data_IF_079158003827
#
_entry.id   IF_079158003827
#
_cell.length_a   1.000
_cell.length_b   1.000
_cell.length_c   1.000
_cell.angle_alpha   90.00
_cell.angle_beta   90.00
_cell.angle_gamma   90.00
#
_symmetry.space_group_name_H-M   'P 1'
#
loop_
_entity.id
_entity.type
_entity.pdbx_description
1 polymer ?
#
# COMPACT_ATOMS: atom_id res chain seq x y z
N UNK A 1 75.70 -3.15 -41.34
CA UNK A 1 74.27 -3.55 -40.54
C UNK A 1 73.86 -2.91 -39.17
N UNK A 2 73.25 -1.99 -39.12
CA UNK A 2 72.88 -1.18 -37.76
C UNK A 2 71.42 -1.39 -37.36
N UNK A 3 71.44 -1.84 -36.54
CA UNK A 3 70.32 -2.55 -35.30
C UNK A 3 70.08 -1.38 -34.87
N UNK A 4 68.37 -0.59 -34.87
CA UNK A 4 67.86 -0.23 -34.10
C UNK A 4 67.20 0.06 -33.18
N UNK A 5 67.72 0.35 -31.89
CA UNK A 5 66.57 0.18 -30.31
C UNK A 5 65.73 1.22 -30.49
N UNK A 6 64.76 0.11 -30.22
CA UNK A 6 62.88 1.46 -30.03
C UNK A 6 62.85 1.12 -28.75
N UNK A 7 63.17 1.83 -27.47
CA UNK A 7 62.80 1.80 -26.37
C UNK A 7 60.97 2.39 -26.58
N UNK A 8 60.39 1.77 -26.03
CA UNK A 8 58.73 1.51 -26.35
C UNK A 8 58.17 2.33 -24.82
N UNK A 9 57.75 3.49 -24.43
CA UNK A 9 57.26 3.76 -23.21
C UNK A 9 55.68 3.52 -23.10
N UNK A 10 55.29 2.72 -22.24
CA UNK A 10 54.04 2.52 -22.25
C UNK A 10 53.34 3.27 -21.15
N UNK A 11 52.62 4.14 -21.71
CA UNK A 11 51.46 5.09 -20.87
C UNK A 11 50.61 4.58 -20.39
N UNK A 12 50.80 3.96 -18.78
CA UNK A 12 49.34 3.62 -18.26
C UNK A 12 48.19 4.64 -18.07
N UNK A 13 47.34 5.02 -19.14
CA UNK A 13 46.10 5.60 -19.07
C UNK A 13 45.07 5.03 -18.67
N UNK A 14 44.69 5.18 -16.88
CA UNK A 14 43.49 4.96 -16.24
C UNK A 14 42.29 5.22 -16.99
N UNK A 15 41.48 4.28 -17.42
CA UNK A 15 40.29 3.75 -17.86
C UNK A 15 39.46 3.77 -17.04
N UNK A 16 38.89 4.91 -16.53
CA UNK A 16 37.42 5.14 -15.45
C UNK A 16 36.63 3.54 -16.46
N UNK A 17 36.10 2.82 -15.87
CA UNK A 17 35.04 2.42 -16.12
C UNK A 17 33.95 2.70 -15.56
N UNK A 18 33.28 3.77 -16.25
CA UNK A 18 31.82 4.11 -15.43
C UNK A 18 31.24 2.61 -15.75
N UNK A 19 30.83 1.96 -15.33
CA UNK A 19 29.97 1.00 -14.71
C UNK A 19 28.72 1.65 -15.66
N UNK A 20 28.14 1.72 -16.79
CA UNK A 20 26.67 1.59 -17.10
C UNK A 20 26.28 0.45 -16.42
N UNK A 21 25.37 0.63 -15.74
CA UNK A 21 24.51 -0.42 -15.13
C UNK A 21 23.38 -0.29 -16.39
N UNK A 22 24.09 -1.41 -17.76
CA UNK A 22 23.53 -1.86 -18.74
C UNK A 22 22.38 -3.05 -18.23
N UNK A 23 21.16 -2.61 -18.18
CA UNK A 23 19.90 -3.39 -17.69
C UNK A 23 19.93 -4.00 -19.23
N UNK A 24 20.42 -5.60 -19.13
CA UNK A 24 20.73 -6.72 -19.89
C UNK A 24 20.26 -7.92 -19.87
N UNK A 25 18.90 -8.37 -19.26
CA UNK A 25 19.15 -9.34 -19.03
C UNK A 25 16.95 -9.56 -18.43
N UNK A 26 16.23 -9.35 -19.39
CA UNK A 26 14.84 -9.93 -19.32
C UNK A 26 15.00 -10.66 -19.24
N UNK A 27 14.41 -11.66 -18.11
CA UNK A 27 14.46 -13.12 -18.12
C UNK A 27 12.85 -13.32 -18.19
N UNK A 28 12.11 -12.72 -18.69
CA UNK A 28 10.75 -12.47 -19.02
C UNK A 28 10.43 -13.91 -20.40
N UNK A 29 10.53 -15.15 -19.91
CA UNK A 29 10.29 -16.32 -20.36
C UNK A 29 8.90 -16.83 -20.33
N UNK A 30 7.92 -16.06 -20.85
CA UNK A 30 6.93 -16.67 -20.59
C UNK A 30 5.28 -15.95 -19.91
N UNK A 31 4.44 -15.88 -20.61
CA UNK A 31 3.14 -15.23 -19.83
C UNK A 31 2.87 -13.99 -19.86
N UNK A 32 4.09 -13.32 -19.63
CA UNK A 32 4.47 -11.36 -19.77
C UNK A 32 4.14 -11.05 -18.35
N UNK A 33 5.15 -11.47 -17.33
CA UNK A 33 5.33 -11.04 -16.03
C UNK A 33 6.60 -11.93 -16.04
N UNK A 34 7.36 -11.28 -14.70
CA UNK A 34 8.79 -12.20 -14.31
C UNK A 34 8.28 -13.40 -13.98
N UNK A 35 9.52 -14.34 -14.22
CA UNK A 35 9.02 -15.49 -13.74
C UNK A 35 9.67 -15.75 -12.03
N UNK A 36 9.47 -17.23 -11.53
CA UNK A 36 9.25 -17.33 -10.32
C UNK A 36 8.28 -17.33 -9.20
N UNK A 37 8.55 -17.26 -7.97
CA UNK A 37 7.23 -17.70 -6.99
C UNK A 37 6.74 -16.16 -6.69
N UNK A 38 5.39 -16.72 -6.97
CA UNK A 38 4.65 -15.02 -6.40
C UNK A 38 3.38 -15.82 -5.84
N UNK A 39 2.59 -14.46 -5.34
CA UNK A 39 0.81 -14.73 -5.12
C UNK A 39 0.10 -14.12 -6.18
N UNK A 40 -1.43 -14.35 -6.84
CA UNK A 40 -1.48 -13.78 -7.69
C UNK A 40 -3.05 -13.12 -7.04
N UNK A 41 -3.35 -11.73 -7.68
CA UNK A 41 -4.86 -11.58 -7.59
C UNK A 41 -5.59 -11.43 -8.78
N UNK A 42 -6.85 -11.62 -9.23
CA UNK A 42 -7.62 -11.34 -10.00
C UNK A 42 -8.81 -10.65 -9.84
N UNK A 43 -8.73 -9.01 -10.23
CA UNK A 43 -9.52 -8.43 -10.03
C UNK A 43 -10.54 -8.76 -11.30
N UNK A 44 -11.64 -9.28 -11.52
CA UNK A 44 -12.23 -9.67 -12.80
C UNK A 44 -13.80 -8.27 -12.78
N UNK A 45 -13.97 -8.20 -13.63
CA UNK A 45 -14.71 -7.07 -14.19
C UNK A 45 -16.52 -7.53 -14.57
N UNK A 46 -17.51 -7.29 -14.01
CA UNK A 46 -18.75 -7.94 -14.10
C UNK A 46 -19.52 -7.45 -14.32
N UNK A 47 -20.34 -7.71 -15.43
CA UNK A 47 -21.75 -6.66 -15.68
C UNK A 47 -22.87 -6.31 -14.46
N UNK A 48 -23.59 -5.05 -14.40
CA UNK A 48 -23.89 -4.44 -13.80
C UNK A 48 -25.73 -5.62 -13.04
N UNK A 49 -25.74 -6.80 -13.27
CA UNK A 49 -27.01 -7.60 -13.17
C UNK A 49 -25.97 -9.15 -12.53
N UNK A 50 -24.83 -8.94 -11.82
CA UNK A 50 -24.20 -9.52 -11.34
C UNK A 50 -24.22 -9.01 -9.88
N UNK A 51 -24.76 -10.43 -9.16
CA UNK A 51 -24.66 -10.18 -7.56
C UNK A 51 -23.25 -11.66 -6.87
N UNK A 52 -23.23 -10.06 -6.14
CA UNK A 52 -22.20 -10.91 -5.24
C UNK A 52 -22.00 -12.29 -4.65
N UNK A 53 -21.33 -13.12 -4.96
CA UNK A 53 -21.50 -14.70 -4.41
C UNK A 53 -21.60 -14.76 -3.18
N UNK A 54 -22.16 -15.82 -2.76
CA UNK A 54 -21.72 -16.00 -1.32
C UNK A 54 -20.92 -16.76 -0.59
N UNK A 55 -20.44 -16.72 0.54
CA UNK A 55 -19.18 -17.74 1.20
C UNK A 55 -18.86 -18.78 0.87
N UNK A 56 -20.02 -19.65 0.82
CA UNK A 56 -19.74 -21.06 0.03
C UNK A 56 -19.46 -20.86 -1.14
N UNK A 57 -20.20 -20.12 -2.06
CA UNK A 57 -20.34 -20.41 -3.35
C UNK A 57 -18.83 -19.45 -4.04
N UNK A 58 -18.53 -18.45 -2.88
CA UNK A 58 -17.18 -18.34 -3.49
C UNK A 58 -15.86 -18.94 -3.24
N UNK A 59 -15.64 -19.60 -2.22
CA UNK A 59 -15.04 -20.85 -1.84
C UNK A 59 -15.31 -21.66 -2.83
N UNK A 60 -16.61 -21.91 -2.98
CA UNK A 60 -16.58 -23.20 -4.13
C UNK A 60 -16.22 -23.35 -5.56
N UNK A 61 -16.08 -21.76 -6.19
CA UNK A 61 -15.60 -21.41 -7.33
C UNK A 61 -14.20 -21.12 -7.78
N UNK A 62 -13.58 -20.65 -6.44
CA UNK A 62 -12.65 -19.55 -6.08
C UNK A 62 -11.85 -20.68 -4.88
N UNK A 63 -11.37 -21.53 -5.04
CA UNK A 63 -10.37 -22.58 -4.11
C UNK A 63 -9.67 -21.78 -3.77
N UNK A 64 -8.61 -20.98 -4.40
CA UNK A 64 -7.05 -19.78 -4.00
C UNK A 64 -7.08 -18.55 -3.28
N UNK A 65 -9.01 -18.53 -3.29
CA UNK A 65 -9.59 -17.08 -2.92
C UNK A 65 -8.97 -16.01 -2.83
N UNK A 66 -8.74 -15.73 -4.44
CA UNK A 66 -7.67 -14.67 -4.77
C UNK A 66 -8.28 -13.88 -5.66
N UNK A 67 -9.85 -13.78 -5.79
CA UNK A 67 -10.32 -13.12 -6.77
C UNK A 67 -11.43 -11.52 -6.39
N UNK A 68 -11.16 -11.01 -6.84
CA UNK A 68 -12.14 -9.48 -6.01
C UNK A 68 -13.13 -9.33 -7.37
N UNK A 69 -13.98 -9.18 -7.20
CA UNK A 69 -15.34 -8.53 -8.25
C UNK A 69 -15.57 -7.31 -8.01
N UNK A 70 -15.30 -6.80 -9.68
CA UNK A 70 -15.67 -5.18 -9.62
C UNK A 70 -17.00 -5.28 -10.53
N UNK A 71 -17.34 -4.08 -11.15
CA UNK A 71 -18.36 -3.53 -12.24
C UNK A 71 -17.23 -3.16 -13.06
N UNK A 72 -17.46 -3.89 -14.09
CA UNK A 72 -16.94 -3.69 -15.92
C UNK A 72 -16.23 -2.17 -15.74
N UNK A 73 -17.57 -1.45 -15.75
CA UNK A 73 -17.58 0.38 -16.11
C UNK A 73 -17.74 0.84 -14.39
N UNK A 74 -17.08 1.42 -13.56
CA UNK A 74 -16.82 1.93 -12.41
C UNK A 74 -15.55 2.97 -12.20
N UNK A 75 -16.16 4.22 -11.99
CA UNK A 75 -15.47 4.84 -10.70
C UNK A 75 -15.32 4.97 -9.50
N UNK A 76 -15.84 4.20 -8.95
CA UNK A 76 -15.74 4.24 -7.05
C UNK A 76 -16.07 2.81 -7.19
N UNK A 77 -14.02 2.17 -6.83
CA UNK A 77 -14.06 0.81 -6.46
C UNK A 77 -13.38 1.02 -5.51
N UNK A 78 -13.02 0.25 -4.43
CA UNK A 78 -12.53 0.11 -3.34
C UNK A 78 -11.89 -0.86 -2.83
N UNK A 79 -11.01 -1.06 -3.06
CA UNK A 79 -10.15 -1.77 -2.21
C UNK A 79 -9.26 -2.43 -1.60
N UNK A 80 -9.19 -2.48 -0.01
CA UNK A 80 -8.73 -2.48 1.01
C UNK A 80 -7.70 -3.51 1.05
N UNK A 81 -6.76 -3.60 1.21
CA UNK A 81 -5.37 -4.41 1.95
C UNK A 81 -5.67 -4.28 3.35
N UNK A 82 -5.75 -5.33 4.03
CA UNK A 82 -5.34 -5.57 5.82
C UNK A 82 -4.16 -5.81 5.85
N UNK A 83 -3.85 -5.48 7.23
CA UNK A 83 -2.14 -6.00 8.05
C UNK A 83 -2.19 -5.80 8.73
N UNK A 84 -1.43 -5.97 9.90
CA UNK A 84 -1.02 -5.69 10.98
C UNK A 84 -1.98 -6.45 12.00
N UNK A 85 -2.72 -6.61 12.67
CA UNK A 85 -3.79 -6.78 14.14
C UNK A 85 -5.35 -7.10 13.11
N UNK A 86 -5.32 -7.13 11.65
CA UNK A 86 -6.53 -7.67 11.08
C UNK A 86 -5.73 -8.42 9.93
N UNK A 87 -4.61 -8.41 9.48
CA UNK A 87 -4.13 -8.90 8.38
C UNK A 87 -3.01 -10.09 9.39
N UNK A 88 -2.27 -10.19 8.55
CA UNK A 88 -1.36 -11.74 8.75
C UNK A 88 -0.48 -11.29 9.93
N UNK A 89 -1.17 -10.72 11.16
CA UNK A 89 -0.53 -10.89 12.51
C UNK A 89 -1.77 -11.89 13.18
N UNK A 90 -3.00 -11.39 13.03
CA UNK A 90 -4.39 -11.98 13.23
C UNK A 90 -4.30 -12.84 12.11
N UNK A 91 -3.69 -13.67 11.53
CA UNK A 91 -3.86 -15.07 11.29
C UNK A 91 -1.87 -15.17 10.45
N UNK A 92 -1.03 -15.35 11.58
CA UNK A 92 0.33 -15.97 11.54
C UNK A 92 0.43 -16.78 10.42
N UNK A 93 -0.47 -17.74 10.77
CA UNK A 93 -0.47 -19.03 9.92
C UNK A 93 -0.66 -18.67 7.81
N UNK A 94 -0.90 -17.47 7.63
CA UNK A 94 -1.32 -17.07 6.75
C UNK A 94 0.33 -17.22 5.58
N UNK A 95 0.03 -18.28 4.66
CA UNK A 95 1.41 -18.67 3.97
C UNK A 95 1.08 -18.15 2.37
N UNK A 96 -0.25 -17.53 2.13
CA UNK A 96 -0.89 -17.73 0.86
C UNK A 96 -1.53 -16.32 0.74
N UNK A 97 -2.12 -15.58 -0.55
CA UNK A 97 -2.25 -14.29 -0.34
C UNK A 97 -4.29 -15.14 -0.45
N UNK A 98 -4.67 -13.92 0.61
CA UNK A 98 -6.70 -14.24 0.68
C UNK A 98 -7.14 -13.52 0.68
N UNK A 99 -8.45 -12.92 0.29
CA UNK A 99 -8.85 -12.53 -0.63
C UNK A 99 -10.40 -12.49 0.67
N UNK A 100 -10.97 -11.82 1.59
CA UNK A 100 -11.47 -11.54 2.92
C UNK A 100 -12.73 -10.68 2.38
N UNK A 101 -12.95 -9.74 2.00
CA UNK A 101 -14.22 -9.94 0.99
C UNK A 101 -13.87 -9.92 -0.56
N UNK A 102 -14.69 -10.55 -1.36
CA UNK A 102 -14.37 -10.63 -2.78
C UNK A 102 -15.50 -9.94 -3.35
N UNK A 103 -15.91 -8.57 -2.92
CA UNK A 103 -16.55 -7.86 -4.34
C UNK A 103 -16.27 -5.98 -3.71
N UNK A 104 -16.28 -5.47 -4.63
CA UNK A 104 -16.36 -3.88 -4.00
C UNK A 104 -17.58 -3.42 -3.71
N UNK A 105 -17.32 -2.17 -3.23
CA UNK A 105 -18.32 -1.50 -2.34
C UNK A 105 -19.60 -1.18 -4.07
N UNK A 106 -19.13 -0.87 -5.30
CA UNK A 106 -20.28 -0.49 -6.31
C UNK A 106 -21.20 -1.97 -6.45
N UNK A 107 -20.78 -3.28 -5.62
CA UNK A 107 -21.36 -4.10 -5.98
C UNK A 107 -22.57 -4.50 -4.59
N UNK A 108 -21.86 -4.62 -3.33
CA UNK A 108 -22.44 -4.86 -2.16
C UNK A 108 -22.37 -4.06 -0.95
N UNK A 109 -21.83 -2.99 -1.31
CA UNK A 109 -21.83 -1.49 -0.81
C UNK A 109 -20.43 -1.96 0.75
N UNK A 110 -19.83 -2.71 0.30
CA UNK A 110 -18.54 -2.77 1.06
C UNK A 110 -17.19 -2.94 0.49
N UNK A 111 -16.01 -1.75 0.98
CA UNK A 111 -14.82 -2.20 -0.18
C UNK A 111 -14.38 -3.55 -0.07
N UNK A 112 -13.49 -4.42 -1.14
CA UNK A 112 -13.34 -5.32 -1.46
C UNK A 112 -12.24 -5.82 -0.49
N UNK A 113 -11.47 -6.93 0.23
CA UNK A 113 -10.76 -7.16 1.02
C UNK A 113 -10.17 -8.18 0.84
N UNK A 114 -8.71 -8.03 1.10
CA UNK A 114 -7.14 -8.86 1.02
C UNK A 114 -5.98 -8.62 2.34
N UNK A 115 -5.15 -10.06 2.44
CA UNK A 115 -4.44 -10.14 3.21
C UNK A 115 -3.20 -10.63 2.37
N UNK A 116 -1.99 -10.20 2.41
CA UNK A 116 -1.12 -10.76 2.26
C UNK A 116 -0.07 -11.47 3.32
N UNK A 117 0.69 -12.33 3.10
CA UNK A 117 1.81 -12.91 4.06
C UNK A 117 2.68 -12.10 4.06
N UNK A 118 3.15 -12.37 5.64
CA UNK A 118 4.14 -10.81 6.04
C UNK A 118 5.83 -11.55 5.60
N UNK A 119 5.76 -10.41 4.36
CA UNK A 119 7.33 -10.07 4.18
C UNK A 119 8.20 -8.88 4.64
N UNK A 120 8.92 -9.32 5.38
CA UNK A 120 9.88 -8.19 6.23
C UNK A 120 10.97 -7.23 5.25
N UNK A 121 11.09 -8.10 3.91
CA UNK A 121 11.99 -7.48 2.90
C UNK A 121 10.52 -6.83 1.71
N UNK A 122 9.64 -7.26 1.83
CA UNK A 122 8.32 -6.79 1.25
C UNK A 122 8.16 -7.67 -0.40
N UNK A 123 7.28 -6.33 -1.09
CA UNK A 123 6.76 -7.69 -2.85
C UNK A 123 6.84 -6.54 -3.56
N UNK A 124 7.76 -7.14 -4.26
CA UNK A 124 7.65 -6.95 -6.29
C UNK A 124 6.40 -6.93 -6.43
N UNK A 125 5.61 -6.18 -6.98
CA UNK A 125 4.39 -6.23 -7.72
C UNK A 125 4.05 -5.59 -9.71
N UNK A 126 3.56 -6.78 -9.94
CA UNK A 126 3.45 -6.16 -11.27
C UNK A 126 2.19 -6.48 -11.55
N UNK A 127 1.48 -6.01 -12.46
CA UNK A 127 0.15 -5.82 -13.07
C UNK A 127 0.14 -5.49 -14.10
N UNK A 128 -1.24 -6.14 -14.73
CA UNK A 128 -1.74 -6.26 -16.08
C UNK A 128 -3.14 -6.32 -16.20
N UNK A 129 -3.60 -5.83 -17.63
CA UNK A 129 -5.03 -6.12 -18.32
C UNK A 129 -5.06 -7.29 -19.04
N UNK A 130 -5.77 -8.64 -18.85
CA UNK A 130 -5.95 -9.56 -19.76
C UNK A 130 -7.61 -9.91 -20.67
N UNK A 131 -7.45 -10.14 -21.21
CA UNK A 131 -9.05 -10.49 -21.81
C UNK A 131 -9.60 -10.14 -23.07
N UNK A 132 -10.54 -10.22 -23.69
CA UNK A 132 -10.74 -9.21 -25.24
C UNK A 132 -11.28 -8.09 -24.48
N UNK A 133 -10.86 -6.89 -25.48
CA UNK A 133 -12.06 -5.60 -25.20
C UNK A 133 -12.84 -6.03 -25.39
N UNK A 134 -13.94 -5.00 -24.50
CA UNK A 134 -15.22 -4.73 -24.99
C UNK A 134 -16.05 -4.20 -25.78
N UNK A 135 -17.14 -4.23 -26.21
CA UNK A 135 -17.53 -3.82 -28.20
C UNK A 135 -17.80 -2.94 -28.21
N UNK A 136 -17.33 -1.89 -26.90
CA UNK A 136 -17.40 0.11 -26.99
C UNK A 136 -16.09 0.46 -27.20
N UNK A 137 -16.05 1.58 -28.14
CA UNK A 137 -15.16 2.21 -28.52
C UNK A 137 -14.39 3.01 -27.16
N UNK A 138 -13.86 2.65 -27.08
CA UNK A 138 -12.25 2.53 -25.93
C UNK A 138 -10.91 1.60 -25.90
N UNK A 139 -9.85 2.08 -25.13
CA UNK A 139 -9.19 1.34 -24.62
C UNK A 139 -9.36 1.05 -23.20
N UNK A 140 -9.42 -0.59 -23.09
CA UNK A 140 -9.53 -0.92 -21.87
C UNK A 140 -8.80 -0.39 -20.60
N UNK A 141 -9.31 0.46 -19.89
CA UNK A 141 -8.02 0.42 -18.50
C UNK A 141 -8.61 0.02 -17.57
N UNK A 142 -7.71 0.79 -16.75
CA UNK A 142 -7.68 -0.16 -15.23
C UNK A 142 -6.86 1.20 -14.55
N UNK A 143 -7.00 2.26 -13.61
CA UNK A 143 -6.63 3.08 -13.14
C UNK A 143 -6.62 2.77 -11.35
N UNK A 144 -5.48 3.08 -10.39
CA UNK A 144 -5.58 2.87 -9.07
C UNK A 144 -5.24 4.42 -8.97
N UNK A 145 -5.64 5.13 -7.95
CA UNK A 145 -6.18 6.13 -7.32
C UNK A 145 -6.50 6.32 -5.94
N UNK A 146 -6.35 7.43 -5.51
CA UNK A 146 -6.01 7.51 -3.71
C UNK A 146 -5.64 6.49 -2.93
N UNK A 147 -4.97 6.78 -1.88
CA UNK A 147 -3.81 6.05 -0.80
C UNK A 147 -4.56 6.57 0.17
N UNK A 148 -5.62 5.80 1.13
CA UNK A 148 -6.03 6.17 2.38
C UNK A 148 -5.65 5.33 3.44
N UNK A 149 -4.99 6.02 4.73
CA UNK A 149 -4.88 5.07 5.61
C UNK A 149 -6.17 5.40 6.64
N UNK A 150 -7.00 4.03 7.04
CA UNK A 150 -7.87 4.36 7.85
C UNK A 150 -7.50 4.38 9.26
N UNK A 151 -6.73 3.43 9.88
CA UNK A 151 -6.34 3.43 11.31
C UNK A 151 -5.11 2.68 11.37
N UNK A 152 -3.80 3.47 11.48
CA UNK A 152 -2.53 2.66 11.54
C UNK A 152 -1.90 2.48 13.14
N UNK A 153 -1.95 0.87 13.56
CA UNK A 153 -0.99 1.04 14.81
C UNK A 153 -0.08 0.29 15.08
N UNK A 154 0.66 0.78 16.47
CA UNK A 154 2.36 0.15 16.35
C UNK A 154 1.89 -1.57 16.83
N UNK A 155 2.57 -2.13 17.10
CA UNK A 155 2.87 -3.96 17.31
C UNK A 155 2.20 -4.05 18.49
N UNK A 156 2.01 -3.30 19.28
CA UNK A 156 1.27 -3.40 20.74
C UNK A 156 -0.13 -2.50 20.55
N UNK A 157 -0.81 -1.87 19.30
CA UNK A 157 -2.03 -1.56 19.11
C UNK A 157 -1.94 -0.13 19.26
N UNK A 158 -1.31 0.18 19.61
CA UNK A 158 -1.28 1.93 19.69
C UNK A 158 -1.04 2.58 18.47
N UNK A 159 -2.42 3.36 18.75
CA UNK A 159 -2.80 4.33 17.60
C UNK A 159 -1.52 5.51 16.75
N UNK A 160 -1.36 5.67 15.77
CA UNK A 160 -0.25 6.19 14.67
C UNK A 160 -1.03 7.29 13.93
N UNK A 161 -0.08 8.03 13.55
CA UNK A 161 -0.56 9.56 12.81
C UNK A 161 0.82 8.82 12.02
N UNK A 162 0.16 8.93 10.30
CA UNK A 162 1.25 8.99 9.23
C UNK A 162 1.15 10.42 8.83
N UNK A 163 2.19 11.25 8.85
CA UNK A 163 2.53 12.59 8.10
C UNK A 163 3.56 12.34 7.30
N UNK A 164 3.63 12.25 5.90
CA UNK A 164 4.61 12.07 4.89
C UNK A 164 3.80 11.56 3.48
N UNK A 165 4.46 11.07 2.87
CA UNK A 165 3.77 11.29 1.12
C UNK A 165 2.55 9.87 1.03
N UNK A 166 1.30 10.63 1.27
CA UNK A 166 0.26 10.19 0.59
C UNK A 166 -0.75 11.03 -0.01
N UNK A 167 -0.89 10.92 -1.69
CA UNK A 167 -2.26 11.45 -2.58
C UNK A 167 -2.08 10.59 -3.51
N UNK A 168 -3.49 10.99 -4.29
CA UNK A 168 -3.94 11.04 -5.59
C UNK A 168 -3.49 12.67 -6.32
N UNK A 169 -3.62 14.03 -5.46
CA UNK A 169 -3.47 15.31 -5.53
C UNK A 169 -2.38 15.95 -4.81
N UNK A 170 -1.23 15.39 -3.99
CA UNK A 170 -0.29 16.39 -3.62
C UNK A 170 1.02 15.29 -3.98
N UNK A 171 1.35 14.11 -4.11
CA UNK A 171 2.85 13.46 -3.62
C UNK A 171 2.35 12.46 -5.07
N UNK A 172 3.30 12.84 -6.25
CA UNK A 172 3.99 12.15 -7.17
C UNK A 172 3.23 11.11 -8.00
N UNK A 173 2.76 12.03 -9.14
CA UNK A 173 2.14 10.89 -10.27
C UNK A 173 3.09 10.02 -10.57
N UNK A 174 3.13 8.62 -9.94
CA UNK A 174 3.32 7.82 -10.30
C UNK A 174 3.58 7.03 -11.95
N UNK A 175 4.31 6.92 -12.41
CA UNK A 175 3.99 6.41 -13.95
C UNK A 175 3.90 4.90 -13.63
N UNK A 176 2.42 4.63 -14.24
CA UNK A 176 1.87 3.10 -14.15
C UNK A 176 0.30 3.01 -12.91
N UNK A 177 0.02 4.06 -12.55
CA UNK A 177 -1.04 3.99 -12.20
C UNK A 177 -2.34 3.36 -12.83
N UNK A 178 -1.97 3.89 -14.31
CA UNK A 178 -3.20 3.44 -15.20
C UNK A 178 -2.55 2.23 -15.89
N UNK A 179 -3.05 1.27 -15.85
CA UNK A 179 -2.98 0.03 -16.89
C UNK A 179 -3.45 -0.07 -18.20
N UNK A 180 -2.84 -0.24 -19.28
CA UNK A 180 -3.65 -0.67 -20.45
C UNK A 180 -3.35 -2.26 -21.20
N UNK A 181 -4.70 -2.29 -21.54
CA UNK A 181 -4.95 -3.58 -21.82
C UNK A 181 -3.64 -3.52 -23.18
N UNK A 182 -3.43 -2.82 -23.91
CA UNK A 182 -2.60 -3.05 -25.71
C UNK A 182 -2.35 -1.67 -25.91
N UNK A 183 -0.83 -1.32 -26.58
CA UNK A 183 -0.08 -0.40 -26.93
C UNK A 183 -0.95 0.26 -28.06
N UNK A 184 -1.83 1.27 -28.26
CA UNK A 184 -2.65 1.70 -29.02
C UNK A 184 -1.45 2.48 -30.89
N UNK A 185 -0.20 2.32 -30.41
CA UNK A 185 0.55 3.25 -31.32
C UNK A 185 1.33 1.51 -31.90
N UNK A 186 0.79 0.31 -31.80
CA UNK A 186 1.58 -0.74 -32.26
C UNK A 186 0.32 -1.56 -33.04
N UNK A 187 0.85 -2.16 -34.37
CA UNK A 187 -0.50 -3.02 -34.96
C UNK A 187 -0.57 -3.96 -34.33
N UNK A 188 -1.10 -4.65 -33.78
CA UNK A 188 -1.74 -5.46 -33.02
C UNK A 188 -2.19 -5.63 -31.65
N UNK A 189 -3.43 -5.97 -31.21
CA UNK A 189 -4.25 -6.25 -29.86
C UNK A 189 -3.46 -6.86 -29.17
N UNK A 190 -2.17 -7.16 -29.18
CA UNK A 190 -1.68 -8.36 -27.72
C UNK A 190 -1.40 -7.65 -26.42
N UNK A 191 -1.73 -8.74 -25.24
CA UNK A 191 -1.32 -8.62 -24.17
C UNK A 191 -0.50 -7.35 -24.07
N UNK A 192 -0.62 -6.18 -23.44
CA UNK A 192 0.53 -5.83 -22.67
C UNK A 192 1.45 -6.51 -21.85
N UNK A 193 2.46 -6.44 -21.49
CA UNK A 193 3.70 -6.70 -20.41
C UNK A 193 3.04 -6.33 -19.11
N UNK A 194 3.34 -6.77 -18.08
CA UNK A 194 2.86 -6.43 -16.86
C UNK A 194 3.92 -5.55 -16.75
N UNK A 195 3.11 -4.08 -16.00
CA UNK A 195 4.17 -2.99 -15.35
C UNK A 195 4.12 -3.32 -13.84
N UNK A 196 5.86 -3.03 -13.84
CA UNK A 196 5.55 -2.69 -12.44
C UNK A 196 4.95 -1.80 -12.04
N UNK A 197 4.30 -1.88 -10.48
CA UNK A 197 3.91 -1.29 -9.86
C UNK A 197 3.93 -1.14 -8.11
N UNK A 198 5.11 -2.06 -8.12
CA UNK A 198 5.73 -1.87 -6.28
C UNK A 198 5.33 -0.80 -6.08
N UNK A 199 5.54 0.80 -6.40
CA UNK A 199 5.77 1.94 -5.75
C UNK A 199 4.55 2.21 -5.24
N UNK A 200 3.42 1.72 -5.60
CA UNK A 200 2.30 1.85 -5.16
C UNK A 200 1.82 1.67 -3.76
N UNK A 201 2.85 0.47 -3.37
CA UNK A 201 3.16 -0.04 -2.27
C UNK A 201 4.60 0.29 -0.83
N UNK A 202 4.75 1.16 -1.69
CA UNK A 202 5.51 1.77 -0.78
C UNK A 202 5.50 3.10 0.21
N UNK A 203 5.93 3.14 1.01
CA UNK A 203 5.87 4.59 1.87
C UNK A 203 6.88 4.70 2.56
N UNK A 204 7.35 6.55 2.11
CA UNK A 204 8.19 7.76 2.56
C UNK A 204 7.82 8.59 3.62
N UNK A 205 7.98 8.89 4.68
CA UNK A 205 7.51 10.14 6.04
C UNK A 205 8.05 9.29 7.13
N UNK A 206 6.80 10.65 8.32
CA UNK A 206 6.88 10.23 9.68
C UNK A 206 5.83 9.22 9.91
N UNK A 207 5.85 8.48 10.88
CA UNK A 207 4.74 8.08 11.55
C UNK A 207 5.08 8.20 12.94
N UNK A 208 4.20 8.89 13.64
CA UNK A 208 3.97 9.48 14.86
C UNK A 208 2.89 8.56 15.79
N UNK A 209 3.39 8.45 16.90
CA UNK A 209 2.71 7.65 17.68
C UNK A 209 2.21 8.35 19.02
N UNK A 210 1.06 8.81 19.06
CA UNK A 210 0.22 9.34 20.37
C UNK A 210 0.36 8.84 21.78
N UNK A 211 -0.48 7.76 21.87
CA UNK A 211 0.13 7.34 22.87
C UNK A 211 0.95 6.14 22.97
N UNK A 212 1.31 5.99 24.50
CA UNK A 212 2.29 4.33 24.45
C UNK A 212 3.51 4.68 23.69
N UNK A 213 3.99 6.49 23.52
CA UNK A 213 5.56 6.47 22.56
C UNK A 213 6.71 5.49 23.12
N UNK A 214 6.90 5.14 24.03
CA UNK A 214 8.07 4.10 24.99
C UNK A 214 7.98 3.21 23.93
N UNK A 215 7.03 2.73 23.59
CA UNK A 215 6.96 0.97 23.05
C UNK A 215 7.12 1.65 21.71
N UNK A 216 6.59 2.50 20.97
CA UNK A 216 6.74 2.79 19.70
C UNK A 216 8.19 2.95 19.53
N UNK A 217 8.64 3.85 20.07
CA UNK A 217 10.50 4.40 19.99
C UNK A 217 11.36 3.67 21.25
N UNK A 218 10.74 2.79 21.48
CA UNK A 218 11.95 2.24 22.23
C UNK A 218 11.94 2.92 23.68
N UNK A 219 12.39 2.10 24.38
CA UNK A 219 12.28 2.60 26.10
C UNK A 219 12.75 3.67 26.35
N UNK A 220 13.97 4.03 25.37
CA UNK A 220 14.89 5.37 25.53
C UNK A 220 14.88 6.40 24.38
N UNK A 221 13.60 7.13 23.80
CA UNK A 221 13.12 6.98 23.00
C UNK A 221 14.09 7.11 21.76
N UNK A 222 15.27 6.45 21.88
CA UNK A 222 16.14 6.97 20.55
C UNK A 222 15.99 6.77 19.30
N UNK A 223 14.54 6.06 18.89
CA UNK A 223 14.11 5.80 17.63
C UNK A 223 13.61 6.88 17.15
N UNK A 224 13.21 7.72 17.69
CA UNK A 224 11.99 8.73 17.38
C UNK A 224 12.72 10.45 17.68
N UNK A 225 11.71 10.92 17.20
CA UNK A 225 12.09 12.21 16.98
C UNK A 225 10.61 13.26 17.71
N UNK A 226 10.93 14.11 18.28
CA UNK A 226 9.97 14.84 18.77
C UNK A 226 9.14 15.41 17.28
N UNK A 227 7.40 14.91 17.39
CA UNK A 227 6.98 15.09 15.80
C UNK A 227 6.23 16.79 16.01
N UNK A 228 5.13 16.56 15.77
CA UNK A 228 3.99 17.91 15.44
C UNK A 228 3.16 17.61 16.76
N UNK A 229 2.79 18.71 17.34
CA UNK A 229 1.83 18.81 18.35
C UNK A 229 0.31 18.18 18.14
N UNK A 230 -0.48 17.57 18.39
CA UNK A 230 -1.67 17.61 18.23
C UNK A 230 -2.98 18.36 19.47
N UNK A 231 -3.67 18.39 19.19
CA UNK A 231 -5.07 18.29 20.08
C UNK A 231 -5.95 17.09 20.27
N UNK A 232 -6.23 17.39 21.28
CA UNK A 232 -7.03 15.21 21.78
C UNK A 232 -7.89 15.93 22.90
N UNK A 233 -8.95 15.00 22.65
CA UNK A 233 -9.80 14.91 24.05
C UNK A 233 -9.84 13.71 24.56
N UNK A 234 -9.00 13.45 25.86
CA UNK A 234 -8.77 12.54 26.36
C UNK A 234 -10.06 12.01 26.87
N UNK A 235 -10.12 10.67 27.18
CA UNK A 235 -11.30 9.62 27.66
C UNK A 235 -10.92 8.67 28.50
N UNK A 236 -11.39 7.81 29.65
CA UNK A 236 -11.57 7.04 30.46
C UNK A 236 -12.55 6.19 30.03
N UNK A 237 -12.36 4.90 30.47
CA UNK A 237 -13.67 3.73 30.88
C UNK A 237 -13.93 4.07 32.01
N UNK A 238 -15.52 4.18 32.14
CA UNK A 238 -16.35 4.63 33.43
C UNK A 238 -16.54 3.31 34.37
N UNK A 239 -15.70 1.97 33.69
CA UNK A 239 -16.06 0.72 34.39
C UNK A 239 -16.93 0.24 34.06
N UNK A 240 -17.93 0.94 33.15
CA UNK A 240 -19.16 -0.20 32.16
C UNK A 240 -18.67 -0.47 30.95
N UNK A 241 -17.52 -0.13 30.55
CA UNK A 241 -17.14 0.26 28.63
C UNK A 241 -17.30 1.36 27.75
N UNK A 242 -18.19 2.33 28.51
CA UNK A 242 -18.17 3.38 28.34
C UNK A 242 -17.36 4.04 28.41
N UNK A 243 -17.10 4.74 27.16
CA UNK A 243 -15.29 6.10 27.14
C UNK A 243 -16.35 7.32 27.75
N UNK A 244 -16.02 7.82 28.65
CA UNK A 244 -16.39 9.22 29.25
C UNK A 244 -14.72 10.23 29.15
N UNK A 245 -15.33 11.73 29.42
CA UNK A 245 -14.07 12.44 29.64
C UNK A 245 -13.05 12.59 30.34
N UNK A 246 -11.99 12.18 30.01
CA UNK A 246 -11.19 11.90 31.33
C UNK A 246 -10.99 13.74 31.86
N UNK A 247 -11.00 14.10 33.06
CA UNK A 247 -10.11 14.98 33.71
C UNK A 247 -9.33 15.61 33.72
N UNK A 248 -8.27 14.50 33.03
CA UNK A 248 -6.57 14.60 32.43
C UNK A 248 -6.17 14.97 31.59
N UNK A 249 -4.92 15.47 31.27
CA UNK A 249 -4.09 15.38 30.00
C UNK A 249 -3.22 14.50 30.24
N UNK A 250 -3.66 13.11 29.55
CA UNK A 250 -2.82 12.10 30.04
C UNK A 250 -2.80 11.35 28.67
N UNK A 251 -0.75 11.70 27.38
CA UNK A 251 -1.72 10.99 26.54
C UNK A 251 -1.89 9.46 26.64
N UNK A 252 -1.89 8.73 27.30
CA UNK A 252 -2.16 7.42 27.58
C UNK A 252 -3.95 7.19 27.53
N UNK A 253 -4.54 8.12 27.70
CA UNK A 253 -6.05 8.28 28.06
C UNK A 253 -6.59 8.86 26.23
N UNK A 254 -5.44 9.10 25.47
CA UNK A 254 -6.50 9.92 24.09
C UNK A 254 -6.59 8.79 23.28
N UNK A 255 -7.41 9.14 22.80
CA UNK A 255 -7.78 8.01 21.16
C UNK A 255 -7.68 8.69 20.03
N UNK A 256 -7.69 8.23 18.58
CA UNK A 256 -6.71 9.00 17.65
C UNK A 256 -7.96 9.59 16.84
N UNK A 257 -9.66 8.70 16.94
CA UNK A 257 -10.79 9.71 16.35
C UNK A 257 -10.76 10.74 17.05
N UNK A 258 -10.38 11.43 18.36
CA UNK A 258 -10.74 12.35 19.36
C UNK A 258 -9.60 13.41 18.83
N UNK A 259 -8.48 13.30 17.98
CA UNK A 259 -7.59 14.33 18.33
C UNK A 259 -7.53 14.65 16.49
N UNK A 260 -6.97 16.04 16.49
CA UNK A 260 -7.26 17.37 15.62
C UNK A 260 -5.74 17.98 15.31
N UNK A 261 -5.45 18.47 14.36
CA UNK A 261 -3.70 18.71 13.83
C UNK A 261 -4.01 20.42 14.72
N UNK A 262 -3.31 20.48 15.59
CA UNK A 262 -3.03 21.85 16.18
C UNK A 262 -2.30 22.99 14.98
N UNK A 263 -3.42 23.80 15.25
CA UNK A 263 -3.24 25.51 14.01
C UNK A 263 -2.47 26.79 14.41
N UNK A 264 -1.40 27.11 13.73
CA UNK A 264 -0.97 28.07 14.86
C UNK A 264 -0.14 27.90 16.02
N UNK A 265 -0.08 27.38 16.47
CA UNK A 265 0.30 26.91 17.75
C UNK A 265 -0.44 26.60 18.87
N UNK A 266 -2.17 26.81 18.62
CA UNK A 266 -3.19 26.72 19.66
C UNK A 266 -4.05 25.20 19.26
N UNK A 267 -4.80 25.32 19.86
CA UNK A 267 -5.68 23.97 19.86
C UNK A 267 -7.07 24.63 19.87
N UNK A 268 -7.96 24.17 18.96
CA UNK A 268 -9.27 24.65 18.87
C UNK A 268 -10.08 25.07 20.43
N UNK A 269 -10.88 25.56 20.35
CA UNK A 269 -11.73 25.84 21.55
C UNK A 269 -12.61 24.83 22.10
N UNK A 270 -12.61 24.19 21.35
CA UNK A 270 -14.15 22.47 21.35
C UNK A 270 -13.13 21.88 19.83
N UNK A 271 -13.64 20.62 20.78
CA UNK A 271 -13.71 19.54 19.72
C UNK A 271 -14.92 18.25 19.68
N UNK A 272 -15.45 18.20 18.58
CA UNK A 272 -16.68 17.33 18.59
C UNK A 272 -16.43 16.21 18.41
N UNK A 273 -16.59 15.02 19.18
CA UNK A 273 -16.27 13.25 18.54
C UNK A 273 -17.31 12.56 19.74
N UNK A 274 -17.43 11.33 18.27
CA UNK A 274 -18.80 10.87 18.35
C UNK A 274 -20.04 11.74 18.59
N UNK A 275 -20.83 12.66 18.32
CA UNK A 275 -21.41 14.02 18.48
C UNK A 275 -21.53 14.65 19.92
N UNK A 276 -20.35 14.21 20.71
CA UNK A 276 -20.22 14.73 22.27
C UNK A 276 -19.28 16.24 21.28
N UNK A 277 -19.62 17.71 22.27
CA UNK A 277 -18.21 18.57 22.13
C UNK A 277 -18.46 18.77 23.28
N UNK A 278 -16.74 18.83 23.63
CA UNK A 278 -15.88 19.29 24.51
C UNK A 278 -15.13 20.40 24.45
N UNK A 279 -14.94 21.05 25.79
CA UNK A 279 -13.52 21.94 25.36
C UNK A 279 -12.06 21.82 26.51
N UNK A 280 -12.06 20.38 26.76
CA UNK A 280 -11.20 19.60 27.81
C UNK A 280 -10.60 19.20 26.96
N UNK A 281 -9.45 19.98 26.03
CA UNK A 281 -8.16 19.31 24.77
C UNK A 281 -7.32 19.46 25.44
N UNK A 282 -6.38 18.42 25.08
CA UNK A 282 -4.59 18.57 25.65
C UNK A 282 -3.86 18.40 24.25
N UNK A 283 -3.45 19.52 24.80
CA UNK A 283 -1.93 19.82 23.44
C UNK A 283 -0.85 18.02 23.49
N UNK A 284 -0.76 17.47 22.57
CA UNK A 284 -0.08 16.09 23.18
C UNK A 284 1.38 16.04 21.59
N UNK A 285 2.34 16.45 21.97
CA UNK A 285 3.40 16.43 21.66
C UNK A 285 3.68 14.98 20.90
N UNK A 286 3.41 14.50 19.49
CA UNK A 286 3.53 13.00 19.19
C UNK A 286 5.03 12.85 18.83
N UNK A 287 5.70 11.62 18.69
CA UNK A 287 6.71 11.06 18.63
C UNK A 287 6.75 10.48 17.56
N UNK A 288 7.61 10.58 16.39
CA UNK A 288 7.79 10.70 15.49
C UNK A 288 9.06 9.29 15.00
N UNK A 289 8.96 8.51 14.32
CA UNK A 289 9.91 7.84 13.39
C UNK A 289 9.97 7.95 11.54
N UNK A 290 11.29 7.96 11.04
CA UNK A 290 10.81 8.86 9.73
C UNK A 290 11.29 6.82 9.04
N UNK A 291 10.47 6.58 8.36
CA UNK A 291 10.50 5.50 7.51
C UNK A 291 11.21 6.17 5.59
N UNK A 292 11.96 5.57 4.75
CA UNK A 292 12.63 6.20 3.84
C UNK A 292 12.20 4.79 2.90
N UNK A 293 11.52 4.66 1.71
CA UNK A 293 11.29 3.46 0.92
C UNK A 293 10.82 2.39 1.51
N UNK A 294 10.20 2.53 2.85
CA UNK A 294 9.64 0.97 2.99
C UNK A 294 8.17 0.59 2.58
N UNK A 295 8.34 -1.06 2.79
CA UNK A 295 6.92 -1.60 2.04
C UNK A 295 5.78 -1.27 3.55
N UNK A 296 5.00 -0.49 3.09
CA UNK A 296 3.24 -0.21 3.42
C UNK A 296 3.47 -1.25 4.52
N UNK A 297 3.19 -2.54 4.27
CA UNK A 297 3.05 -3.51 5.12
C UNK A 297 3.61 -4.16 6.29
N UNK A 298 4.97 -3.14 6.34
CA UNK A 298 5.75 -3.38 7.24
C UNK A 298 6.35 -1.70 8.31
N UNK A 299 5.52 -1.00 7.81
CA UNK A 299 5.48 0.28 8.49
C UNK A 299 4.16 0.15 9.66
N UNK A 300 4.36 -0.32 10.88
CA UNK A 300 3.19 -0.54 11.95
C UNK A 300 2.50 -1.37 11.38
N UNK A 301 1.29 -1.80 12.61
CA UNK A 301 0.60 -2.61 12.21
C UNK A 301 -1.15 -2.26 11.58
N UNK A 302 -0.74 -1.81 10.34
CA UNK A 302 -1.59 -1.38 9.64
C UNK A 302 -2.90 -1.86 9.68
N UNK A 303 -3.89 -1.22 10.26
CA UNK A 303 -5.50 -2.19 10.05
C UNK A 303 -6.04 -2.09 8.37
N UNK A 304 -6.21 -1.14 7.65
CA UNK A 304 -6.68 -0.89 6.34
C UNK A 304 -5.63 -0.59 5.39
N UNK A 305 -5.18 -0.17 4.21
CA UNK A 305 -4.79 0.96 3.49
C UNK A 305 -5.80 0.52 2.30
N UNK A 306 -6.58 1.01 2.12
CA UNK A 306 -7.56 1.79 0.59
C UNK A 306 -7.10 2.68 -0.47
N UNK A 307 -7.04 1.75 -1.04
CA UNK A 307 -7.20 2.24 -2.74
C UNK A 307 -8.65 2.48 -3.23
N UNK A 308 -8.49 3.74 -3.99
CA UNK A 308 -9.31 3.81 -5.16
C UNK A 308 -8.94 2.83 -6.46
N UNK A 309 -10.19 2.50 -7.29
CA UNK A 309 -9.92 2.47 -8.75
C UNK A 309 -11.00 2.44 -9.46
N UNK A 310 -10.83 3.21 -10.57
CA UNK A 310 -11.12 2.92 -12.32
C UNK A 310 -11.31 2.01 -12.60
N UNK A 311 -12.25 1.31 -13.29
CA UNK A 311 -12.42 0.35 -14.25
C UNK A 311 -12.87 0.93 -15.43
N UNK A 312 -12.62 0.94 -16.63
CA UNK A 312 -12.93 1.28 -17.88
C UNK A 312 -13.00 0.47 -19.16
N UNK A 313 -13.58 -0.78 -18.76
CA UNK A 313 -13.86 -2.15 -19.63
C UNK A 313 -12.91 -3.09 -19.61
N UNK A 314 -12.37 -3.18 -18.52
CA UNK A 314 -11.46 -4.71 -18.16
C UNK A 314 -12.38 -5.93 -17.67
N UNK A 315 -11.60 -6.42 -18.27
CA UNK A 315 -12.37 -8.08 -17.98
C UNK A 315 -11.64 -8.88 -16.97
N UNK A 316 -10.38 -8.93 -16.67
CA UNK A 316 -9.34 -9.28 -15.88
C UNK A 316 -7.98 -8.48 -15.98
N UNK A 317 -7.54 -8.34 -14.54
CA UNK A 317 -6.86 -7.55 -14.16
C UNK A 317 -6.15 -7.94 -13.35
N UNK A 318 -4.73 -8.60 -13.59
CA UNK A 318 -3.63 -9.49 -13.04
C UNK A 318 -2.76 -8.61 -12.07
N UNK A 319 -2.61 -9.29 -10.63
CA UNK A 319 -1.41 -9.13 -9.86
C UNK A 319 -1.04 -10.05 -9.79
N UNK A 320 0.46 -9.54 -9.54
CA UNK A 320 1.49 -10.78 -8.77
C UNK A 320 2.60 -9.89 -7.98
N UNK A 321 2.10 -10.76 -6.92
CA UNK A 321 3.26 -10.55 -5.61
C UNK A 321 4.41 -11.18 -5.79
N UNK A 322 5.74 -10.90 -5.85
CA UNK A 322 6.81 -11.24 -5.52
C UNK A 322 7.43 -11.44 -3.99
N UNK A 323 7.24 -12.19 -3.12
CA UNK A 323 8.31 -11.92 -2.19
C UNK A 323 9.57 -11.79 -2.05
N UNK A 324 10.42 -11.16 -1.24
CA UNK A 324 11.53 -10.37 -1.73
C UNK A 324 12.63 -10.96 -0.41
N UNK A 325 13.59 -10.80 -0.65
CA UNK A 325 14.71 -10.66 -1.94
C UNK A 325 13.91 -11.49 -3.36
N UNK A 326 14.49 -11.15 -4.39
CA UNK A 326 13.86 -12.09 -5.66
C UNK A 326 14.93 -13.45 -5.72
N UNK A 327 14.23 -14.33 -5.56
CA UNK A 327 15.15 -15.52 -6.12
C UNK A 327 15.54 -15.88 -7.54
N UNK A 328 17.12 -16.47 -7.78
CA UNK A 328 17.27 -16.44 -8.69
C UNK A 328 17.53 -15.64 -10.24
N UNK A 329 18.16 -14.65 -9.85
CA UNK A 329 18.40 -13.48 -11.32
C UNK A 329 17.20 -13.18 -11.58
N UNK A 330 15.70 -13.47 -11.12
CA UNK A 330 14.44 -12.36 -11.34
C UNK A 330 14.66 -10.97 -10.92
N UNK A 331 14.87 -10.60 -12.52
CA UNK A 331 15.50 -8.95 -12.91
C UNK A 331 14.35 -8.95 -12.63
N UNK A 332 13.71 -7.09 -12.62
CA UNK A 332 12.48 -6.23 -11.93
C UNK A 332 11.91 -6.21 -14.06
#
# INVERSE_FOLDING_TARGET
MKVKFFLGLLILSGIVLSDSIGLAGNNLIGNGFPSGPHFNLNIIGKNNDFVCPSASDYLASTPGQNVIYVRRVDSDIEILMESGAKGPKSDPSLTTLKVTDWCSNSIDGTAAALQLPKDADGYAVYARITGKPGSEDGLPTFAFSGREFVLVEDELGNDLIGLGLITDTGIYDFAGNELYRYDSSKSGKGVRKATNISELFQFSGDVCAINDQTTFCGPDLSLCTAGPTVCCVPFVDDGSGNLVEANSCDPALVQFGACVNQEAGLCPASITYNGVTTANICPVTTQCKTFEDQWIFNIADFVNMLFGAENNGSYNVQFRFYPLPLLNNQTP
#
